data_IF_595530487796
#
_entry.id   IF_595530487796
#
_cell.length_a   1.000
_cell.length_b   1.000
_cell.length_c   1.000
_cell.angle_alpha   90.00
_cell.angle_beta   90.00
_cell.angle_gamma   90.00
#
_symmetry.space_group_name_H-M   'P 1'
#
loop_
_entity.id
_entity.type
_entity.pdbx_description
1 polymer ?
#
# COMPACT_ATOMS: atom_id res chain seq x y z
N UNK A 1 -13.61 32.25 4.87
CA UNK A 1 -14.35 31.86 5.04
C UNK A 1 -14.29 30.26 5.51
N UNK A 2 -14.12 29.97 7.03
CA UNK A 2 -13.30 28.53 7.28
C UNK A 2 -14.36 27.72 6.55
N UNK A 3 -14.08 26.95 6.01
CA UNK A 3 -15.77 26.20 5.40
C UNK A 3 -15.16 24.83 6.41
N UNK A 4 -15.11 24.71 7.30
CA UNK A 4 -14.99 23.48 8.13
C UNK A 4 -16.44 22.42 9.15
N UNK A 5 -16.99 23.39 8.87
CA UNK A 5 -18.48 22.78 9.77
C UNK A 5 -19.46 21.69 8.80
N UNK A 6 -19.88 20.93 9.97
CA UNK A 6 -21.48 19.86 8.97
C UNK A 6 -21.77 20.97 8.31
N UNK A 7 -22.59 21.59 8.39
CA UNK A 7 -23.06 22.33 7.68
C UNK A 7 -23.33 22.93 6.43
N UNK A 8 -21.78 23.55 6.27
CA UNK A 8 -20.91 23.96 4.36
C UNK A 8 -21.05 22.37 4.27
N UNK A 9 -20.64 21.71 4.66
CA UNK A 9 -20.46 20.53 4.22
C UNK A 9 -22.03 19.85 3.75
N UNK A 10 -22.91 20.10 4.42
CA UNK A 10 -24.21 19.62 4.01
C UNK A 10 -24.87 20.41 2.67
N UNK A 11 -24.61 21.45 2.49
CA UNK A 11 -24.49 22.74 1.22
C UNK A 11 -23.95 22.41 0.27
N UNK A 12 -22.36 21.82 0.08
CA UNK A 12 -21.36 21.26 -0.70
C UNK A 12 -22.44 19.86 -1.38
N UNK A 13 -22.74 18.92 -0.28
CA UNK A 13 -23.74 17.86 -0.72
C UNK A 13 -24.65 17.75 -2.03
N UNK A 14 -25.75 18.70 -0.90
CA UNK A 14 -27.23 19.21 -1.29
C UNK A 14 -26.95 19.85 -3.26
N UNK A 15 -25.85 20.79 -3.34
CA UNK A 15 -25.16 21.17 -4.53
C UNK A 15 -25.16 19.86 -5.53
N UNK A 16 -23.93 18.92 -5.34
CA UNK A 16 -23.80 18.14 -5.64
C UNK A 16 -24.74 17.21 -6.39
N UNK A 17 -25.46 16.72 -5.38
CA UNK A 17 -26.56 15.66 -5.99
C UNK A 17 -27.47 16.06 -6.71
N UNK A 18 -27.77 18.00 -6.79
CA UNK A 18 -28.65 18.50 -7.21
C UNK A 18 -27.99 18.80 -8.86
N UNK A 19 -26.70 18.86 -8.87
CA UNK A 19 -25.87 19.24 -10.23
C UNK A 19 -25.78 17.87 -10.76
N UNK A 20 -25.53 16.89 -10.16
CA UNK A 20 -26.08 15.70 -11.18
C UNK A 20 -26.84 15.39 -11.49
N UNK A 21 -28.15 15.20 -11.07
CA UNK A 21 -29.60 15.29 -11.36
C UNK A 21 -29.76 16.14 -12.59
N UNK A 22 -29.58 17.71 -12.37
CA UNK A 22 -29.49 18.61 -13.83
C UNK A 22 -28.85 18.43 -14.66
N UNK A 23 -27.52 17.57 -14.77
CA UNK A 23 -26.57 17.24 -15.57
C UNK A 23 -26.66 15.91 -16.41
N UNK A 24 -27.41 14.83 -15.85
CA UNK A 24 -26.99 13.19 -16.03
C UNK A 24 -28.51 13.24 -16.35
N UNK A 25 -29.55 13.98 -15.78
CA UNK A 25 -31.31 13.41 -15.45
C UNK A 25 -31.26 12.28 -14.92
N UNK A 26 -30.14 11.83 -13.95
CA UNK A 26 -30.43 10.77 -12.98
C UNK A 26 -29.62 11.19 -11.70
N UNK A 27 -30.26 10.32 -10.82
CA UNK A 27 -30.04 10.45 -9.44
C UNK A 27 -29.00 10.01 -8.65
N UNK A 28 -27.74 10.71 -8.36
CA UNK A 28 -26.79 9.94 -7.61
C UNK A 28 -27.52 9.54 -6.48
N UNK A 29 -27.55 8.16 -6.34
CA UNK A 29 -28.11 7.37 -5.30
C UNK A 29 -27.16 6.22 -5.05
N UNK A 30 -26.71 6.14 -3.31
CA UNK A 30 -26.54 4.95 -3.05
C UNK A 30 -27.79 3.60 -3.11
N UNK A 31 -27.11 2.63 -3.48
CA UNK A 31 -27.78 0.95 -3.45
C UNK A 31 -28.48 0.74 -1.59
N UNK A 32 -27.92 0.91 -0.65
CA UNK A 32 -28.21 0.94 0.30
C UNK A 32 -29.66 2.09 0.89
N UNK A 33 -29.71 2.90 0.45
CA UNK A 33 -30.80 3.89 0.43
C UNK A 33 -31.77 4.77 -1.02
N UNK A 34 -31.20 4.41 -1.73
CA UNK A 34 -32.05 4.53 -2.87
C UNK A 34 -31.93 3.34 -3.89
N UNK A 35 -33.82 3.45 -4.06
CA UNK A 35 -34.25 2.48 -5.76
C UNK A 35 -33.35 2.68 -6.65
N UNK A 36 -32.78 1.73 -7.27
CA UNK A 36 -31.73 2.38 -8.35
C UNK A 36 -30.55 3.04 -8.28
N UNK A 37 -30.21 3.23 -6.59
CA UNK A 37 -29.45 3.57 -6.41
C UNK A 37 -27.43 2.57 -7.38
N UNK A 38 -26.46 3.37 -7.26
CA UNK A 38 -25.31 2.89 -8.24
C UNK A 38 -24.35 2.62 -7.57
N UNK A 39 -23.61 3.93 -6.50
CA UNK A 39 -23.40 3.56 -5.61
C UNK A 39 -23.27 3.13 -4.55
N UNK A 40 -22.36 1.99 -4.24
CA UNK A 40 -22.07 1.18 -3.06
C UNK A 40 -21.93 1.71 -1.35
N UNK A 41 -20.98 2.85 -1.61
CA UNK A 41 -20.69 3.88 -0.74
C UNK A 41 -19.82 4.33 -0.86
N UNK A 42 -19.03 4.81 0.22
CA UNK A 42 -18.05 5.91 0.04
C UNK A 42 -16.80 5.41 1.10
N UNK A 43 -15.83 5.55 0.70
CA UNK A 43 -14.58 4.97 1.19
C UNK A 43 -14.54 7.05 2.19
N UNK A 44 -13.87 6.96 2.84
CA UNK A 44 -13.41 8.35 3.40
C UNK A 44 -12.50 8.59 4.49
N UNK A 45 -11.80 9.27 4.61
CA UNK A 45 -11.35 9.69 5.64
C UNK A 45 -12.05 10.52 7.08
N UNK A 46 -11.48 9.88 8.13
CA UNK A 46 -12.63 9.88 9.18
C UNK A 46 -12.91 11.24 10.20
N UNK A 47 -13.04 12.25 8.95
CA UNK A 47 -13.38 13.23 9.36
C UNK A 47 -15.15 13.63 9.76
N UNK A 48 -15.26 13.66 10.90
CA UNK A 48 -16.52 14.10 11.23
C UNK A 48 -17.30 15.21 10.24
N UNK A 49 -17.10 16.11 10.10
CA UNK A 49 -17.38 17.59 9.62
C UNK A 49 -18.34 16.74 8.13
N UNK A 50 -17.29 16.62 7.27
CA UNK A 50 -18.13 16.27 5.85
C UNK A 50 -18.55 14.89 5.53
N UNK A 51 -18.68 13.84 6.34
CA UNK A 51 -19.33 12.39 6.46
C UNK A 51 -20.69 13.16 7.12
N UNK A 52 -20.89 13.65 8.28
CA UNK A 52 -22.60 14.61 8.86
C UNK A 52 -22.77 15.20 8.19
N UNK A 53 -21.96 15.89 7.36
CA UNK A 53 -22.85 16.76 6.46
C UNK A 53 -23.04 16.22 5.05
N UNK A 54 -22.65 15.42 4.33
CA UNK A 54 -23.32 13.71 3.70
C UNK A 54 -24.82 12.85 3.75
N UNK A 55 -24.47 12.68 5.02
CA UNK A 55 -25.55 12.15 5.78
C UNK A 55 -26.68 12.83 5.98
N UNK A 56 -26.18 14.33 6.30
CA UNK A 56 -27.60 15.36 6.36
C UNK A 56 -28.02 15.47 5.35
N UNK A 57 -27.38 15.78 4.71
CA UNK A 57 -27.92 15.94 2.71
C UNK A 57 -28.62 14.68 1.77
N UNK A 58 -28.19 13.28 2.51
CA UNK A 58 -29.14 12.46 2.03
C UNK A 58 -30.14 11.54 2.94
N UNK A 59 -30.00 12.00 3.98
CA UNK A 59 -31.19 11.57 4.76
C UNK A 59 -32.66 12.04 4.84
N UNK A 60 -33.11 13.22 3.79
CA UNK A 60 -34.53 13.41 3.36
C UNK A 60 -34.41 12.74 2.06
N UNK A 61 -33.43 12.15 1.27
CA UNK A 61 -33.09 11.75 -0.46
C UNK A 61 -33.76 9.75 -0.02
N UNK A 62 -33.61 9.38 0.49
CA UNK A 62 -33.53 7.84 1.27
C UNK A 62 -35.49 7.51 0.42
N UNK A 63 -35.59 6.68 -0.36
CA UNK A 63 -36.71 6.27 -0.70
C UNK A 63 -37.21 4.21 -0.84
N UNK A 64 -36.28 3.91 0.04
CA UNK A 64 -36.27 2.77 0.28
C UNK A 64 -37.26 2.35 1.37
N UNK A 65 -38.49 2.29 1.61
CA UNK A 65 -39.37 1.88 2.71
C UNK A 65 -38.86 1.60 4.10
N UNK A 66 -38.59 -0.07 3.78
CA UNK A 66 -37.60 -0.32 5.01
C UNK A 66 -36.53 0.35 5.29
N UNK A 67 -35.58 1.11 4.84
CA UNK A 67 -34.74 1.73 5.21
C UNK A 67 -35.16 3.03 6.11
N UNK A 68 -36.20 4.22 5.18
CA UNK A 68 -36.76 5.26 5.64
C UNK A 68 -37.08 4.59 7.39
N UNK A 69 -37.76 3.46 7.66
CA UNK A 69 -38.92 3.26 8.82
C UNK A 69 -37.30 2.95 9.61
N UNK A 70 -36.07 2.40 9.47
CA UNK A 70 -35.03 2.23 10.69
C UNK A 70 -34.01 3.27 10.68
N UNK A 71 -33.67 4.45 9.14
CA UNK A 71 -32.80 5.16 9.51
C UNK A 71 -33.54 6.43 10.01
N UNK A 72 -33.11 6.97 11.23
CA UNK A 72 -33.75 8.10 11.61
C UNK A 72 -33.15 9.64 12.14
N UNK A 73 -31.60 8.97 11.77
CA UNK A 73 -30.80 10.13 11.89
C UNK A 73 -29.56 10.08 10.81
N UNK A 74 -28.75 11.01 10.47
CA UNK A 74 -27.76 10.76 9.73
C UNK A 74 -26.75 9.51 10.66
N UNK A 75 -26.60 9.51 11.26
CA UNK A 75 -25.55 8.30 12.11
C UNK A 75 -26.22 7.17 11.27
N UNK A 76 -27.50 6.59 11.24
CA UNK A 76 -27.26 5.37 10.39
C UNK A 76 -27.34 5.52 8.98
N UNK A 77 -27.32 6.88 8.45
CA UNK A 77 -27.44 7.04 7.09
C UNK A 77 -25.54 6.36 6.83
N UNK A 78 -24.39 6.56 7.68
CA UNK A 78 -23.11 6.51 7.96
C UNK A 78 -22.88 4.79 7.88
N UNK A 79 -23.50 4.09 9.04
CA UNK A 79 -23.28 3.09 9.83
C UNK A 79 -23.70 2.09 7.91
N UNK A 80 -24.55 2.39 7.29
CA UNK A 80 -25.30 2.01 6.13
C UNK A 80 -24.00 2.37 4.77
N UNK A 81 -23.11 3.38 4.23
CA UNK A 81 -22.84 3.56 3.39
C UNK A 81 -21.10 4.67 3.79
N UNK A 82 -20.18 4.57 4.85
CA UNK A 82 -19.29 4.80 4.79
C UNK A 82 -18.66 3.57 5.32
N UNK A 83 -17.81 3.43 4.41
CA UNK A 83 -16.07 2.56 5.14
C UNK A 83 -15.14 3.41 5.36
N UNK A 84 -14.84 3.35 6.60
CA UNK A 84 -13.46 4.05 7.11
C UNK A 84 -11.84 3.47 6.34
N UNK A 85 -10.88 4.40 5.73
CA UNK A 85 -10.01 4.33 5.04
C UNK A 85 -9.32 3.36 5.98
N UNK A 86 -8.47 2.18 6.08
CA UNK A 86 -7.62 1.88 6.76
C UNK A 86 -6.21 2.58 7.39
N UNK A 87 -5.48 2.91 6.47
CA UNK A 87 -4.58 4.07 5.90
C UNK A 87 -4.78 4.64 7.13
N UNK A 88 -5.72 5.80 7.07
CA UNK A 88 -5.95 6.79 8.07
C UNK A 88 -6.48 6.54 10.06
N UNK A 89 -7.11 5.10 9.49
CA UNK A 89 -7.55 4.68 10.62
C UNK A 89 -5.91 4.47 11.69
N UNK A 90 -4.72 3.81 10.94
CA UNK A 90 -3.72 3.64 11.42
C UNK A 90 -2.39 5.00 11.73
N UNK A 91 -2.94 5.76 10.67
CA UNK A 91 -2.13 7.12 11.42
C UNK A 91 -2.84 7.55 12.58
N UNK A 92 -4.15 7.23 12.67
CA UNK A 92 -4.34 8.01 14.23
C UNK A 92 -4.18 7.13 15.30
N UNK A 93 -3.52 6.46 15.37
CA UNK A 93 -3.35 5.49 16.74
C UNK A 93 -2.15 6.67 17.31
N UNK A 94 -2.28 6.41 18.53
CA UNK A 94 -1.34 6.83 19.58
C UNK A 94 0.40 6.68 19.71
N UNK A 95 0.79 7.12 20.12
CA UNK A 95 2.51 6.57 20.39
C UNK A 95 2.03 5.17 21.40
N UNK A 96 2.13 4.43 20.73
CA UNK A 96 2.07 2.85 21.48
C UNK A 96 3.53 2.45 22.12
N UNK A 97 4.50 3.13 21.66
CA UNK A 97 6.07 2.34 22.19
C UNK A 97 6.29 1.82 23.33
N UNK A 98 5.69 2.34 23.97
CA UNK A 98 5.49 1.95 25.61
C UNK A 98 5.02 0.72 26.08
N UNK A 99 4.19 0.32 25.02
CA UNK A 99 3.79 -1.39 25.46
C UNK A 99 4.65 -2.00 24.32
N UNK A 100 4.15 -3.50 24.75
CA UNK A 100 4.85 -4.71 24.52
C UNK A 100 4.28 -4.79 22.85
N UNK A 101 5.34 -5.94 22.24
CA UNK A 101 5.11 -5.62 20.84
C UNK A 101 3.49 -6.00 20.35
N UNK A 102 3.16 -7.37 21.41
CA UNK A 102 2.06 -8.08 21.49
C UNK A 102 0.95 -6.96 21.58
N UNK A 103 0.48 -6.20 22.10
CA UNK A 103 -0.44 -5.23 22.38
C UNK A 103 -0.18 -4.05 21.39
N UNK A 104 0.39 -3.89 20.84
CA UNK A 104 0.74 -2.70 19.49
C UNK A 104 0.27 -3.42 18.59
N UNK A 105 0.26 -4.92 18.13
CA UNK A 105 0.23 -5.41 17.13
C UNK A 105 -2.07 -5.86 17.28
N UNK A 106 -1.96 -5.93 18.53
CA UNK A 106 -3.49 -6.22 18.97
C UNK A 106 -4.17 -4.91 18.30
N UNK A 107 -3.52 -3.77 19.26
CA UNK A 107 -4.27 -2.64 18.56
C UNK A 107 -4.29 -2.06 17.48
N UNK A 108 -3.00 -2.26 16.81
CA UNK A 108 -3.07 -2.45 14.97
C UNK A 108 -4.18 -3.15 14.53
N UNK A 109 -4.58 -4.16 15.06
CA UNK A 109 -5.47 -4.72 13.91
C UNK A 109 -7.13 -5.49 14.72
N UNK A 110 -7.67 -4.39 15.41
CA UNK A 110 -8.70 -4.55 15.94
C UNK A 110 -9.74 -4.27 14.84
N UNK A 111 -10.06 -3.47 13.67
CA UNK A 111 -10.44 -3.18 12.04
C UNK A 111 -10.82 -4.60 11.89
N UNK A 112 -9.90 -6.16 11.93
CA UNK A 112 -10.28 -7.28 11.71
C UNK A 112 -11.14 -7.96 12.58
N UNK A 113 -11.87 -7.57 13.57
CA UNK A 113 -12.69 -8.00 14.59
C UNK A 113 -13.79 -8.60 13.95
N UNK A 114 -14.28 -10.01 14.06
CA UNK A 114 -15.08 -10.66 13.67
C UNK A 114 -16.73 -10.99 13.96
N UNK A 115 -16.59 -10.60 15.05
CA UNK A 115 -18.35 -10.56 15.89
C UNK A 115 -18.36 -9.44 17.24
N UNK A 116 -19.34 -9.58 17.33
CA UNK A 116 -19.79 -8.47 17.99
C UNK A 116 -18.90 -8.62 19.68
N UNK A 117 -18.79 -10.16 20.16
CA UNK A 117 -18.13 -10.80 21.11
C UNK A 117 -16.73 -10.00 20.84
N UNK A 118 -16.08 -10.26 20.08
CA UNK A 118 -14.52 -10.23 19.86
C UNK A 118 -14.69 -8.48 20.22
N UNK A 119 -15.48 -7.09 19.46
CA UNK A 119 -15.41 -5.89 20.14
C UNK A 119 -15.12 -5.56 21.55
N UNK A 120 -16.58 -6.23 22.16
CA UNK A 120 -16.33 -5.88 24.00
C UNK A 120 -15.65 -6.44 24.43
N UNK A 121 -14.87 -7.70 24.24
CA UNK A 121 -13.53 -8.56 24.92
C UNK A 121 -12.63 -7.42 24.39
N UNK A 122 -12.40 -6.75 22.92
CA UNK A 122 -11.36 -5.78 23.10
C UNK A 122 -11.35 -4.82 23.88
N UNK A 123 -12.79 -4.24 24.08
CA UNK A 123 -13.33 -2.99 24.56
C UNK A 123 -12.29 -2.96 26.29
N UNK A 124 -13.06 -4.44 26.63
CA UNK A 124 -12.49 -4.99 28.22
C UNK A 124 -11.15 -5.01 28.28
N UNK A 125 -10.64 -5.47 27.23
CA UNK A 125 -9.18 -5.56 27.10
C UNK A 125 -8.17 -3.97 27.21
N UNK A 126 -8.55 -3.53 26.00
CA UNK A 126 -8.22 -1.76 26.21
C UNK A 126 -8.07 -1.58 27.58
N UNK A 127 -9.32 -1.07 28.20
CA UNK A 127 -9.49 -0.99 29.65
C UNK A 127 -8.74 -1.27 31.34
N UNK A 128 -8.20 -2.50 30.51
CA UNK A 128 -7.48 -3.09 31.49
C UNK A 128 -5.96 -3.28 30.94
N UNK A 129 -5.24 -2.28 30.12
CA UNK A 129 -4.02 -2.38 29.87
C UNK A 129 -3.35 -1.18 30.78
N UNK A 130 -1.96 -0.70 30.96
CA UNK A 130 -1.00 -0.53 31.76
C UNK A 130 -1.02 1.31 30.35
N UNK A 131 -2.10 2.38 31.00
CA UNK A 131 -2.21 3.16 29.90
C UNK A 131 -1.41 4.73 31.14
N UNK A 132 -0.26 5.05 31.25
CA UNK A 132 -0.01 5.82 32.22
C UNK A 132 -0.19 7.44 32.29
N UNK A 133 -1.28 7.56 31.07
CA UNK A 133 -1.48 8.95 30.64
C UNK A 133 -2.61 9.49 30.16
N UNK A 134 -3.51 7.80 30.22
CA UNK A 134 -4.78 7.37 29.97
C UNK A 134 -5.20 7.83 28.27
N UNK A 135 -4.08 8.05 27.12
CA UNK A 135 -3.93 8.07 26.09
C UNK A 135 -4.62 7.30 24.96
N UNK A 136 -4.55 5.68 25.65
CA UNK A 136 -5.01 4.81 24.66
C UNK A 136 -6.20 4.81 25.13
N UNK A 137 -6.89 5.00 26.00
CA UNK A 137 -8.65 4.74 26.61
C UNK A 137 -9.08 6.45 25.82
N UNK A 138 -8.60 7.23 25.99
CA UNK A 138 -9.19 8.89 25.37
C UNK A 138 -9.19 8.34 23.62
N UNK A 139 -8.47 7.60 23.20
CA UNK A 139 -8.09 7.00 21.62
C UNK A 139 -9.81 6.69 21.13
N UNK A 140 -9.72 5.19 22.20
CA UNK A 140 -10.89 4.38 22.22
C UNK A 140 -11.89 5.13 22.70
N UNK A 141 -12.36 5.75 23.49
CA UNK A 141 -13.43 6.26 24.35
C UNK A 141 -13.44 7.57 22.48
N UNK A 142 -12.83 8.54 22.05
CA UNK A 142 -13.53 8.70 20.78
C UNK A 142 -14.17 8.00 19.49
N UNK A 143 -13.25 6.91 19.62
CA UNK A 143 -14.28 5.83 18.78
C UNK A 143 -15.67 5.50 19.32
N UNK A 144 -15.42 5.30 20.52
CA UNK A 144 -17.04 5.35 21.50
C UNK A 144 -18.36 6.92 20.85
N UNK A 145 -17.68 7.70 21.23
CA UNK A 145 -18.39 8.95 21.37
C UNK A 145 -19.13 9.02 19.82
N UNK A 146 -18.12 8.73 18.68
CA UNK A 146 -18.62 8.60 17.43
C UNK A 146 -19.05 7.99 16.49
N UNK A 147 -20.43 7.35 17.35
CA UNK A 147 -21.08 6.62 16.65
C UNK A 147 -21.06 5.58 15.46
N UNK A 148 -20.79 6.13 14.41
CA UNK A 148 -20.85 5.71 12.88
C UNK A 148 -19.26 5.27 12.64
N UNK A 149 -18.10 5.58 13.80
CA UNK A 149 -17.00 5.69 13.51
C UNK A 149 -16.62 3.84 13.60
N UNK A 150 -16.73 3.00 14.47
CA UNK A 150 -16.73 1.75 14.52
C UNK A 150 -17.32 1.15 13.84
N UNK A 151 -18.62 1.32 12.94
CA UNK A 151 -19.25 0.73 12.10
C UNK A 151 -18.57 1.27 10.66
N UNK A 152 -18.00 1.93 10.58
CA UNK A 152 -17.17 2.37 9.40
C UNK A 152 -15.82 1.93 9.36
N UNK A 153 -15.36 0.89 10.81
CA UNK A 153 -14.27 0.76 10.54
C UNK A 153 -13.99 -1.08 10.25
N UNK A 154 -14.97 -1.45 11.35
CA UNK A 154 -15.50 -3.03 11.64
C UNK A 154 -16.62 -4.13 11.08
N UNK A 155 -16.66 -4.29 10.18
CA UNK A 155 -17.36 -5.02 9.25
C UNK A 155 -18.72 -5.25 9.87
N UNK A 156 -18.49 -6.07 11.34
CA UNK A 156 -19.24 -6.59 12.28
C UNK A 156 -20.36 -5.85 13.38
N UNK A 157 -20.05 -4.84 12.70
CA UNK A 157 -20.79 -3.50 13.32
C UNK A 157 -21.59 -2.71 12.26
N UNK A 158 -20.87 -2.69 10.77
CA UNK A 158 -21.58 -2.14 10.07
C UNK A 158 -22.79 -2.68 9.22
N UNK A 159 -24.17 -1.24 9.27
CA UNK A 159 -25.24 -1.97 8.55
C UNK A 159 -25.01 -1.90 7.29
N UNK A 160 -23.62 -1.95 6.40
CA UNK A 160 -23.53 -1.92 4.91
C UNK A 160 -23.67 -3.18 4.48
N UNK A 161 -24.25 -3.45 3.61
CA UNK A 161 -23.99 -4.81 2.59
C UNK A 161 -23.15 -5.80 2.62
N UNK A 162 -22.76 -7.10 3.49
CA UNK A 162 -21.25 -7.54 3.61
C UNK A 162 -20.50 -7.55 2.09
N UNK A 163 -21.28 -7.95 1.03
CA UNK A 163 -20.70 -8.22 -0.19
C UNK A 163 -20.08 -6.50 -0.54
N UNK A 164 -21.47 -5.90 -0.83
CA UNK A 164 -20.67 -4.17 -0.94
C UNK A 164 -19.42 -3.85 -0.04
N UNK A 165 -19.06 -4.80 1.19
CA UNK A 165 -18.18 -4.30 2.29
C UNK A 165 -16.97 -4.38 1.22
N UNK A 166 -17.00 -6.27 0.83
CA UNK A 166 -16.20 -7.11 0.79
C UNK A 166 -15.44 -6.47 -0.94
N UNK A 167 -16.01 -5.30 -1.85
CA UNK A 167 -16.11 -5.11 -2.35
C UNK A 167 -15.33 -3.62 -2.80
N UNK A 168 -15.64 -3.01 -2.04
CA UNK A 168 -15.16 -1.84 -1.55
C UNK A 168 -13.44 -1.86 -0.68
N UNK A 169 -12.82 -1.36 -1.47
CA UNK A 169 -11.74 -1.45 -1.07
C UNK A 169 -11.17 -0.63 -0.05
N UNK A 170 -10.73 -1.55 1.52
CA UNK A 170 -10.32 -0.57 2.74
C UNK A 170 -9.14 0.12 2.50
N UNK A 171 -8.54 0.33 1.67
CA UNK A 171 -7.08 1.28 1.73
C UNK A 171 -7.15 2.00 0.19
N UNK A 172 -7.49 2.98 0.25
CA UNK A 172 -7.50 4.41 -0.57
C UNK A 172 -6.05 4.74 -1.30
N UNK A 173 -5.09 3.58 -1.26
CA UNK A 173 -4.05 3.94 -2.22
C UNK A 173 -4.36 4.59 -3.97
N UNK A 174 -5.63 4.64 -4.21
CA UNK A 174 -5.83 5.69 -5.36
C UNK A 174 -6.31 6.70 -5.26
N UNK A 175 -6.93 6.96 -4.20
CA UNK A 175 -7.35 8.24 -4.15
C UNK A 175 -6.00 9.22 -3.14
N UNK A 176 -5.51 8.30 -2.39
CA UNK A 176 -4.51 9.35 -1.78
C UNK A 176 -3.04 9.65 -2.35
N UNK A 177 -2.89 8.57 -3.46
CA UNK A 177 -1.94 8.89 -4.54
C UNK A 177 -2.35 9.74 -5.59
N UNK A 178 -3.71 10.36 -5.44
CA UNK A 178 -3.99 11.18 -6.47
C UNK A 178 -3.94 12.76 -6.06
N UNK A 179 -3.97 12.83 -4.35
CA UNK A 179 -3.98 14.16 -3.79
C UNK A 179 -2.49 14.20 -3.66
N UNK A 180 -1.45 13.64 -3.57
CA UNK A 180 0.12 13.38 -3.48
C UNK A 180 0.33 13.90 -4.85
N UNK A 181 -0.29 13.72 -6.34
CA UNK A 181 0.27 13.80 -7.47
C UNK A 181 -0.25 14.95 -7.98
N UNK A 182 -1.54 15.28 -7.61
CA UNK A 182 -2.37 16.52 -7.96
C UNK A 182 -1.83 17.61 -6.96
N UNK A 183 -1.66 17.39 -5.67
CA UNK A 183 -0.50 18.42 -5.27
C UNK A 183 0.86 18.82 -5.50
N UNK A 184 1.29 17.68 -5.96
CA UNK A 184 2.57 17.70 -6.66
C UNK A 184 2.31 18.62 -8.14
N UNK A 185 1.42 18.37 -8.75
CA UNK A 185 1.01 18.97 -10.40
C UNK A 185 0.26 20.53 -9.95
N UNK A 186 -0.45 20.68 -8.78
CA UNK A 186 -1.20 21.91 -8.73
C UNK A 186 -0.76 22.74 -7.59
N UNK A 187 0.51 22.33 -6.57
CA UNK A 187 0.49 22.70 -5.23
C UNK A 187 -0.23 22.93 -4.67
N UNK A 188 -0.07 22.52 -3.53
CA UNK A 188 -1.11 23.18 -2.07
C UNK A 188 -1.18 24.60 -1.93
N UNK A 189 -3.10 24.90 -1.74
CA UNK A 189 -3.45 26.33 -2.05
C UNK A 189 -3.71 27.05 -3.24
N UNK A 190 -3.83 26.32 -4.39
CA UNK A 190 -4.25 27.02 -5.46
C UNK A 190 -5.39 27.87 -5.13
N UNK A 191 -5.77 29.39 -5.83
CA UNK A 191 -6.75 30.06 -5.79
C UNK A 191 -8.00 28.94 -6.74
N UNK A 192 -9.15 29.52 -6.50
CA UNK A 192 -10.53 28.88 -7.45
C UNK A 192 -10.13 29.48 -8.68
N UNK A 193 -9.75 30.40 -9.55
CA UNK A 193 -9.41 30.92 -10.83
C UNK A 193 -8.62 30.43 -10.73
N UNK A 194 -6.89 29.45 -10.71
CA UNK A 194 -6.37 28.89 -11.10
C UNK A 194 -6.29 27.52 -11.20
N UNK A 195 -7.41 27.05 -10.74
CA UNK A 195 -8.32 25.89 -10.99
C UNK A 195 -8.39 25.74 -11.89
N UNK A 196 -9.93 27.10 -12.51
CA UNK A 196 -10.32 27.04 -13.66
C UNK A 196 -9.36 27.20 -14.97
N UNK A 197 -8.67 28.05 -15.04
CA UNK A 197 -7.30 27.78 -16.20
C UNK A 197 -6.46 26.40 -16.28
N UNK A 198 -6.23 26.09 -14.86
CA UNK A 198 -5.92 24.18 -15.48
C UNK A 198 -6.98 23.21 -15.27
N UNK A 199 -8.07 23.47 -15.49
CA UNK A 199 -8.98 22.67 -15.87
C UNK A 199 -9.38 22.95 -17.44
N UNK A 200 -9.16 24.75 -17.65
CA UNK A 200 -9.19 24.09 -19.11
C UNK A 200 -8.26 24.10 -19.99
N UNK A 201 -6.96 24.00 -19.85
CA UNK A 201 -6.13 23.62 -19.76
C UNK A 201 -5.48 22.06 -19.93
N UNK A 202 -6.60 21.05 -18.87
CA UNK A 202 -6.78 19.62 -18.97
C UNK A 202 -7.57 19.17 -20.10
N UNK A 203 -8.90 19.91 -19.90
CA UNK A 203 -9.56 20.08 -20.91
C UNK A 203 -9.38 19.91 -22.66
N UNK A 204 -8.42 21.09 -22.60
CA UNK A 204 -7.66 21.40 -24.12
C UNK A 204 -6.70 20.01 -24.15
N UNK A 205 -5.96 19.40 -23.35
CA UNK A 205 -5.28 18.64 -23.62
C UNK A 205 -6.25 16.96 -23.50
N UNK A 206 -7.32 17.03 -23.00
CA UNK A 206 -8.19 15.71 -23.41
C UNK A 206 -8.56 16.16 -24.85
N UNK A 207 -9.17 17.09 -25.07
CA UNK A 207 -9.48 17.13 -26.52
C UNK A 207 -8.62 17.14 -27.53
N UNK A 208 -7.19 17.50 -27.52
CA UNK A 208 -5.99 17.53 -28.50
C UNK A 208 -5.70 15.98 -28.26
N UNK A 209 -5.80 15.28 -27.32
CA UNK A 209 -5.84 13.08 -27.55
C UNK A 209 -6.57 12.49 -27.51
N UNK A 210 -8.15 12.96 -27.69
CA UNK A 210 -8.82 12.45 -28.05
C UNK A 210 -8.93 12.53 -29.85
N UNK A 211 -8.63 13.78 -30.04
CA UNK A 211 -8.26 14.15 -32.07
C UNK A 211 -7.05 13.43 -32.24
N UNK A 212 -6.10 13.12 -31.71
CA UNK A 212 -4.64 12.75 -32.30
C UNK A 212 -4.72 11.49 -32.15
N UNK A 213 -5.47 10.93 -31.06
CA UNK A 213 -5.18 9.27 -31.14
C UNK A 213 -3.74 8.84 -29.71
N UNK A 214 -3.06 9.59 -29.51
CA UNK A 214 -2.07 10.16 -28.51
C UNK A 214 -2.45 10.27 -27.04
N UNK A 215 -2.26 9.50 -25.83
CA UNK A 215 -2.04 9.90 -24.99
C UNK A 215 -1.45 10.97 -24.20
N UNK A 216 -1.27 11.96 -23.57
CA UNK A 216 -0.22 12.73 -23.04
C UNK A 216 0.16 11.88 -21.86
N UNK A 217 1.44 11.38 -22.65
CA UNK A 217 2.49 10.68 -22.00
C UNK A 217 3.31 11.52 -21.17
N UNK A 218 3.54 12.21 -19.62
CA UNK A 218 4.58 12.87 -19.07
C UNK A 218 5.72 12.17 -19.37
N UNK A 219 6.69 11.92 -19.71
CA UNK A 219 7.54 10.76 -20.38
C UNK A 219 7.96 11.06 -21.11
N UNK A 220 7.07 11.56 -22.64
CA UNK A 220 6.81 11.97 -23.60
C UNK A 220 6.92 13.61 -23.89
N UNK A 221 7.23 13.88 -22.95
CA UNK A 221 7.29 15.88 -23.20
C UNK A 221 8.56 15.72 -24.21
N UNK A 222 8.84 16.86 -24.75
CA UNK A 222 10.27 17.57 -25.49
C UNK A 222 10.91 17.20 -24.17
N UNK A 223 10.84 17.74 -23.24
CA UNK A 223 12.44 18.04 -22.22
C UNK A 223 12.55 16.42 -21.62
N UNK A 224 11.63 15.80 -21.75
CA UNK A 224 12.36 14.18 -21.28
C UNK A 224 12.68 13.20 -22.43
N UNK A 225 12.41 13.80 -23.87
CA UNK A 225 12.98 12.84 -25.04
C UNK A 225 14.20 13.88 -25.32
N UNK A 226 14.41 14.57 -25.19
CA UNK A 226 16.00 15.75 -24.77
C UNK A 226 16.71 14.69 -23.53
N UNK A 227 16.19 14.67 -22.45
CA UNK A 227 16.70 14.33 -21.84
C UNK A 227 17.42 12.64 -21.57
N UNK A 228 16.29 11.76 -22.29
CA UNK A 228 16.28 10.61 -22.34
C UNK A 228 17.69 10.50 -23.50
N UNK A 229 17.52 11.10 -24.54
CA UNK A 229 18.87 11.42 -25.86
C UNK A 229 20.04 11.73 -25.32
N UNK A 230 20.08 12.23 -24.65
CA UNK A 230 21.38 12.79 -24.10
C UNK A 230 22.06 11.51 -22.82
N UNK A 231 21.30 11.02 -22.02
CA UNK A 231 21.67 10.18 -21.69
C UNK A 231 21.81 8.76 -22.20
N UNK A 232 21.45 8.38 -23.06
CA UNK A 232 21.72 7.39 -24.38
C UNK A 232 23.00 8.18 -24.93
N UNK A 233 23.42 9.35 -25.46
CA UNK A 233 24.73 9.36 -25.87
C UNK A 233 25.64 9.58 -25.04
N UNK A 234 25.67 9.97 -23.36
CA UNK A 234 26.43 9.78 -22.46
C UNK A 234 26.78 8.47 -22.00
N UNK A 235 26.10 7.79 -21.87
CA UNK A 235 26.22 6.05 -21.79
C UNK A 235 26.86 5.96 -22.86
N UNK A 236 26.54 5.89 -24.75
CA UNK A 236 26.79 5.68 -25.86
C UNK A 236 28.37 5.97 -25.41
N UNK A 237 28.71 7.31 -25.04
CA UNK A 237 30.47 7.65 -25.11
C UNK A 237 31.18 7.11 -24.33
N UNK A 238 30.89 6.64 -22.96
CA UNK A 238 31.41 5.96 -21.66
C UNK A 238 31.49 4.80 -22.29
N UNK A 239 30.59 4.01 -22.61
CA UNK A 239 30.98 2.61 -23.32
C UNK A 239 31.90 2.89 -24.21
N UNK A 240 31.84 3.72 -24.85
CA UNK A 240 33.30 4.05 -26.59
C UNK A 240 34.47 3.86 -25.88
N UNK A 241 34.78 4.57 -24.86
CA UNK A 241 35.64 5.05 -23.99
C UNK A 241 36.28 3.72 -23.17
N UNK A 242 35.32 2.85 -22.51
CA UNK A 242 35.75 1.74 -21.93
C UNK A 242 35.98 0.92 -23.11
N UNK A 243 35.69 0.35 -24.05
CA UNK A 243 36.10 -0.27 -24.67
C UNK A 243 37.63 0.43 -25.54
N UNK A 244 37.80 1.46 -25.75
CA UNK A 244 38.90 1.74 -26.12
C UNK A 244 39.82 1.37 -25.02
N UNK A 245 39.86 1.92 -23.50
CA UNK A 245 40.75 1.37 -22.71
C UNK A 245 40.80 0.16 -22.62
N UNK A 246 40.21 -1.01 -22.57
CA UNK A 246 39.80 -2.34 -22.63
C UNK A 246 41.25 -2.91 -24.06
N UNK A 247 40.86 -2.43 -25.38
CA UNK A 247 42.02 -2.58 -26.36
C UNK A 247 43.29 -1.84 -26.34
N UNK A 248 43.50 -1.22 -25.56
CA UNK A 248 44.69 -0.62 -25.29
C UNK A 248 45.42 -1.55 -23.92
N UNK A 249 44.85 -2.02 -23.06
CA UNK A 249 45.31 -3.00 -22.21
C UNK A 249 45.57 -4.52 -22.63
N UNK A 250 44.61 -5.09 -23.55
CA UNK A 250 44.92 -5.98 -24.59
C UNK A 250 46.20 -6.03 -25.21
N UNK A 251 46.60 -4.79 -26.15
CA UNK A 251 47.34 -4.22 -26.64
C UNK A 251 48.76 -4.67 -25.45
N UNK A 252 49.10 -3.57 -24.75
CA UNK A 252 49.75 -3.83 -23.88
C UNK A 252 49.91 -5.06 -22.95
N UNK A 253 49.12 -5.92 -23.16
CA UNK A 253 49.18 -7.55 -22.70
C UNK A 253 49.75 -8.12 -23.82
N UNK A 254 49.97 -7.98 -25.16
CA UNK A 254 50.34 -8.93 -26.20
C UNK A 254 51.70 -8.41 -26.11
N UNK A 255 52.17 -6.94 -26.21
CA UNK A 255 53.28 -6.64 -26.22
C UNK A 255 54.01 -7.23 -25.17
N UNK A 256 54.09 -7.24 -23.54
CA UNK A 256 54.59 -7.99 -22.66
C UNK A 256 54.30 -9.35 -22.74
N UNK A 257 53.55 -10.24 -23.63
CA UNK A 257 53.55 -12.02 -23.94
C UNK A 257 54.87 -11.50 -25.03
N UNK A 258 54.91 -10.91 -25.99
CA UNK A 258 55.74 -10.90 -26.61
C UNK A 258 57.15 -10.41 -26.57
N UNK A 259 57.37 -10.10 -25.63
CA UNK A 259 58.31 -9.67 -24.90
C UNK A 259 59.47 -10.91 -23.88
N UNK A 260 58.33 -11.34 -23.14
CA UNK A 260 58.54 -12.54 -22.05
C UNK A 260 59.04 -13.63 -23.31
N UNK A 261 58.09 -14.14 -24.04
CA UNK A 261 58.63 -15.15 -25.04
C UNK A 261 59.63 -14.81 -25.76
N UNK A 262 60.51 -13.14 -26.09
CA UNK A 262 61.60 -13.16 -26.64
C UNK A 262 62.53 -13.91 -25.60
N UNK A 263 62.27 -13.07 -24.73
CA UNK A 263 63.37 -12.97 -23.04
C UNK A 263 63.65 -14.96 -22.81
N UNK A 264 62.66 -15.67 -23.04
CA UNK A 264 62.54 -17.17 -23.14
C UNK A 264 62.91 -17.61 -24.03
N UNK A 265 63.20 -17.26 -25.06
CA UNK A 265 64.13 -17.69 -26.19
C UNK A 265 65.64 -17.91 -26.23
N UNK A 266 65.99 -16.27 -25.08
CA UNK A 266 67.68 -16.01 -25.05
C UNK A 266 67.46 -16.72 -23.24
N UNK A 267 66.73 -16.79 -22.87
CA UNK A 267 67.53 -18.14 -22.07
C UNK A 267 67.30 -19.70 -22.22
N UNK A 268 66.39 -19.93 -22.95
CA UNK A 268 66.92 -20.78 -24.07
C UNK A 268 68.27 -20.97 -24.83
N UNK A 269 68.15 -20.22 -24.86
CA UNK A 269 69.83 -20.15 -25.85
C UNK A 269 71.01 -20.20 -24.93
N UNK A 270 71.00 -19.45 -23.68
CA UNK A 270 72.25 -19.19 -22.82
C UNK A 270 72.24 -20.61 -22.12
N UNK A 271 71.12 -21.26 -21.79
CA UNK A 271 71.10 -22.93 -21.07
C UNK A 271 71.97 -23.50 -22.18
N UNK A 272 71.38 -23.63 -23.59
CA UNK A 272 71.94 -24.86 -24.54
C UNK A 272 73.73 -24.33 -24.56
N UNK A 273 74.28 -22.73 -24.62
CA UNK A 273 75.26 -22.82 -24.10
C UNK A 273 76.60 -23.19 -23.05
N UNK A 274 75.77 -23.15 -21.90
CA UNK A 274 76.04 -23.45 -21.07
C UNK A 274 76.33 -24.98 -20.54
N UNK A 275 75.16 -25.48 -21.13
CA UNK A 275 75.41 -27.11 -20.83
C UNK A 275 75.94 -28.26 -21.37
N UNK A 276 77.19 -27.28 -22.62
CA UNK A 276 78.40 -28.15 -23.23
C UNK A 276 78.98 -28.60 -22.35
N UNK A 277 79.32 -28.37 -21.43
CA UNK A 277 80.54 -28.33 -20.20
C UNK A 277 80.22 -29.29 -19.32
N UNK A 278 79.18 -30.10 -19.31
CA UNK A 278 78.51 -30.73 -17.65
C UNK A 278 78.61 -31.99 -17.91
N UNK A 279 80.22 -33.21 -17.48
CA UNK A 279 80.25 -34.29 -17.36
C UNK A 279 79.07 -35.32 -17.29
N UNK A 280 79.21 -36.26 -17.96
CA UNK A 280 78.04 -37.19 -17.88
C UNK A 280 78.40 -38.21 -16.38
N UNK A 281 77.08 -37.79 -15.58
CA UNK A 281 77.12 -38.57 -14.32
C UNK A 281 76.57 -39.64 -14.75
N UNK A 282 76.42 -40.97 -14.26
CA UNK A 282 76.07 -42.60 -14.34
C UNK A 282 74.67 -42.39 -14.50
N UNK A 283 74.63 -43.24 -15.22
CA UNK A 283 72.56 -43.85 -15.58
C UNK A 283 72.23 -44.99 -13.66
N UNK A 284 71.58 -44.42 -13.15
CA UNK A 284 71.45 -45.28 -11.93
C UNK A 284 70.07 -46.17 -12.62
N UNK A 285 69.61 -47.56 -11.98
CA UNK A 285 69.00 -48.06 -12.66
C UNK A 285 67.58 -48.04 -12.20
N UNK A 286 66.52 -48.28 -13.19
CA UNK A 286 65.42 -48.96 -12.86
C UNK A 286 64.80 -48.73 -11.52
N UNK A 287 63.77 -48.76 -11.00
CA UNK A 287 62.91 -49.32 -10.11
C UNK A 287 61.21 -49.36 -11.43
N UNK A 288 60.66 -50.57 -10.72
CA UNK A 288 59.48 -50.88 -11.55
C UNK A 288 58.33 -49.95 -10.95
N UNK A 289 56.92 -50.49 -11.77
CA UNK A 289 55.99 -49.65 -11.50
C UNK A 289 54.82 -50.17 -10.92
N UNK A 290 54.20 -49.61 -9.46
CA UNK A 290 52.89 -49.76 -8.48
C UNK A 290 51.83 -49.11 -9.32
N UNK A 291 51.36 -50.33 -9.69
CA UNK A 291 49.84 -49.93 -9.95
C UNK A 291 49.07 -49.89 -8.89
N UNK A 292 48.75 -48.68 -8.90
CA UNK A 292 46.90 -48.32 -7.91
C UNK A 292 46.24 -47.61 -8.75
N UNK A 293 44.95 -48.60 -8.69
CA UNK A 293 43.89 -48.57 -9.36
C UNK A 293 43.19 -48.02 -8.43
N UNK A 294 42.76 -46.72 -8.55
CA UNK A 294 41.33 -46.29 -8.01
C UNK A 294 40.80 -44.98 -9.13
N UNK A 295 39.76 -46.38 -9.28
CA UNK A 295 38.05 -45.71 -9.42
C UNK A 295 38.36 -44.24 -9.79
N UNK A 296 37.12 -44.02 -11.22
CA UNK A 296 36.54 -43.16 -11.36
C UNK A 296 35.27 -42.89 -10.60
N UNK A 297 35.53 -41.07 -10.43
CA UNK A 297 33.96 -40.32 -10.05
C UNK A 297 34.26 -38.94 -10.57
N UNK A 298 33.29 -39.35 -11.96
CA UNK A 298 32.72 -38.21 -12.33
C UNK A 298 31.96 -37.30 -11.41
N UNK A 299 31.93 -35.95 -11.09
CA UNK A 299 31.38 -34.76 -11.47
C UNK A 299 31.51 -33.46 -11.67
N UNK A 300 31.09 -33.34 -12.68
CA UNK A 300 29.91 -32.55 -12.68
C UNK A 300 30.52 -31.01 -12.51
N UNK A 301 30.44 -29.73 -13.38
CA UNK A 301 30.23 -28.80 -13.93
C UNK A 301 29.42 -27.85 -12.74
N UNK A 302 30.32 -26.97 -11.59
CA UNK A 302 28.93 -25.92 -11.42
C UNK A 302 30.07 -25.05 -11.29
N UNK A 303 29.13 -23.66 -11.98
CA UNK A 303 29.29 -22.33 -11.77
C UNK A 303 30.28 -22.17 -10.61
N UNK A 304 31.55 -21.20 -11.20
CA UNK A 304 32.03 -19.72 -10.59
C UNK A 304 30.82 -18.50 -10.14
N UNK A 305 30.26 -18.48 -9.21
CA UNK A 305 29.78 -16.95 -8.79
C UNK A 305 30.98 -16.89 -7.98
N UNK A 306 31.16 -15.00 -8.52
CA UNK A 306 32.11 -14.73 -7.75
C UNK A 306 31.41 -13.82 -6.93
N UNK A 307 31.60 -14.00 -5.43
CA UNK A 307 31.46 -13.54 -4.50
C UNK A 307 32.11 -12.56 -4.28
N UNK A 308 31.51 -11.05 -4.29
CA UNK A 308 32.12 -9.65 -3.82
C UNK A 308 32.01 -9.48 -2.76
N UNK A 309 33.29 -9.83 -2.03
CA UNK A 309 32.88 -9.84 -0.12
C UNK A 309 32.99 -8.12 0.19
N UNK A 310 32.32 -7.79 1.08
CA UNK A 310 31.87 -6.86 1.79
C UNK A 310 32.88 -6.59 2.90
N UNK A 311 33.45 -5.02 2.77
CA UNK A 311 34.19 -4.79 3.43
C UNK A 311 33.48 -3.23 4.10
N UNK A 312 33.08 -3.63 4.92
CA UNK A 312 32.22 -2.68 6.41
C UNK A 312 33.58 -1.61 6.66
N UNK A 313 33.20 -0.27 6.70
CA UNK A 313 34.08 0.45 7.45
C UNK A 313 33.43 1.23 8.13
N UNK A 314 32.60 1.15 9.35
CA UNK A 314 31.98 2.02 10.46
C UNK A 314 32.74 3.03 10.69
N UNK A 315 32.55 4.16 10.85
CA UNK A 315 33.32 5.19 11.48
C UNK A 315 32.01 6.28 12.19
N UNK A 316 32.78 5.66 13.13
CA UNK A 316 31.65 6.67 14.71
C UNK A 316 32.18 8.10 14.59
N UNK A 317 31.08 9.05 14.36
CA UNK A 317 31.53 10.21 14.72
C UNK A 317 30.19 10.91 15.75
N UNK A 318 31.04 10.72 17.13
CA UNK A 318 29.94 11.33 18.41
C UNK A 318 30.14 12.84 18.02
N UNK A 319 29.24 13.23 19.02
CA UNK A 319 29.71 14.88 19.25
C UNK A 319 28.01 15.69 19.35
N UNK A 320 27.98 16.16 20.53
CA UNK A 320 26.81 17.16 20.52
C UNK A 320 25.51 17.53 22.21
N UNK A 321 25.70 17.27 22.97
CA UNK A 321 25.37 17.68 23.49
C UNK A 321 25.15 19.20 24.14
N UNK A 322 23.80 19.72 24.51
CA UNK A 322 23.72 20.54 25.13
C UNK A 322 22.23 21.05 25.46
N UNK A 323 21.94 22.38 26.68
CA UNK A 323 21.40 21.91 27.32
C UNK A 323 19.37 22.50 27.52
N UNK A 324 19.08 21.83 28.08
CA UNK A 324 17.79 22.46 29.33
C UNK A 324 16.88 23.58 29.75
N UNK A 325 16.06 24.04 28.62
CA UNK A 325 15.31 25.08 29.68
C UNK A 325 14.01 24.62 30.26
N UNK A 326 14.44 24.84 31.60
CA UNK A 326 13.43 25.08 32.23
C UNK A 326 12.25 26.21 32.53
N UNK A 327 10.59 25.67 32.94
CA UNK A 327 9.88 26.59 32.39
C UNK A 327 8.47 26.52 33.33
N UNK A 328 8.35 27.30 34.61
CA UNK A 328 7.63 26.58 35.73
C UNK A 328 6.38 26.55 36.13
N UNK A 329 5.74 26.16 37.29
CA UNK A 329 4.47 25.00 37.69
C UNK A 329 3.73 26.61 37.66
N UNK A 330 2.02 26.20 37.38
CA UNK A 330 1.46 26.23 37.44
C UNK A 330 -0.25 25.55 38.66
N UNK A 331 0.26 26.08 39.20
CA UNK A 331 -1.45 25.97 40.17
C UNK A 331 -2.82 25.13 40.02
N UNK A 332 -2.46 23.90 40.51
CA UNK A 332 -3.98 23.46 40.86
C UNK A 332 -4.97 24.12 41.55
N UNK A 333 -5.99 24.14 41.13
CA UNK A 333 -6.94 24.82 41.78
C UNK A 333 -7.99 23.70 42.19
N UNK A 334 -8.45 22.65 43.21
CA UNK A 334 -9.63 22.13 43.74
C UNK A 334 -10.49 22.43 43.33
N UNK A 335 -11.74 22.64 43.43
CA UNK A 335 -13.26 22.62 43.65
C UNK A 335 -13.77 21.28 43.24
N UNK A 336 -14.29 20.86 44.74
CA UNK A 336 -15.14 19.48 44.68
C UNK A 336 -16.87 19.92 44.17
N UNK A 337 -17.17 18.66 43.80
CA UNK A 337 -18.58 18.71 43.98
C UNK A 337 -19.25 17.54 44.02
N UNK A 338 -20.05 16.99 44.76
CA UNK A 338 -20.49 15.57 44.65
C UNK A 338 -21.70 15.62 44.10
N UNK A 339 -22.34 14.09 43.74
CA UNK A 339 -23.71 13.85 43.44
C UNK A 339 -24.12 12.42 43.89
N UNK A 340 -25.17 12.15 44.56
CA UNK A 340 -25.85 10.77 45.50
C UNK A 340 -26.19 10.23 44.34
N UNK A 341 -26.37 9.00 44.58
CA UNK A 341 -26.60 8.09 43.24
C UNK A 341 -28.49 7.49 43.06
N UNK A 342 -28.61 7.47 41.67
CA UNK A 342 -29.56 6.78 41.23
C UNK A 342 -29.31 5.45 41.14
N UNK A 343 -31.26 5.47 41.34
CA UNK A 343 -31.73 4.10 41.71
C UNK A 343 -32.10 3.32 40.66
N UNK A 344 -31.75 1.88 40.54
CA UNK A 344 -31.62 0.84 39.33
C UNK A 344 -33.35 0.21 40.30
N UNK A 345 -33.96 0.27 38.87
CA UNK A 345 -34.91 -0.56 38.74
C UNK A 345 -34.72 -1.75 37.34
N UNK A 346 -34.86 -3.08 38.37
CA UNK A 346 -34.45 -4.51 37.32
C UNK A 346 -35.84 -4.32 36.47
N UNK A 347 -36.08 -4.78 35.43
CA UNK A 347 -37.31 -5.22 34.71
C UNK A 347 -37.02 -6.23 33.35
N UNK A 348 -37.15 -7.32 33.72
CA UNK A 348 -36.45 -8.26 32.70
C UNK A 348 -37.51 -8.51 31.82
N UNK A 349 -37.15 -8.51 30.57
CA UNK A 349 -38.45 -9.27 29.84
C UNK A 349 -37.90 -10.19 29.05
N UNK A 350 -38.59 -11.38 28.58
CA UNK A 350 -38.52 -12.98 27.95
C UNK A 350 -38.54 -12.64 26.26
N UNK A 351 -37.61 -13.09 25.81
CA UNK A 351 -37.77 -13.48 24.41
C UNK A 351 -38.02 -14.91 24.11
N UNK A 352 -39.39 -14.40 23.59
CA UNK A 352 -39.44 -15.90 22.84
C UNK A 352 -39.01 -15.93 21.53
N UNK A 353 -38.41 -17.04 20.92
CA UNK A 353 -37.86 -17.32 19.12
C UNK A 353 -38.97 -17.59 18.42
N UNK A 354 -38.67 -16.79 17.54
CA UNK A 354 -39.41 -16.91 15.83
C UNK A 354 -38.42 -17.42 15.22
N UNK A 355 -39.14 -18.19 14.55
CA UNK A 355 -38.26 -19.45 13.16
C UNK A 355 -37.65 -18.39 12.24
N UNK A 356 -37.06 -19.00 11.43
CA UNK A 356 -36.07 -18.21 10.42
C UNK A 356 -36.95 -17.76 9.40
N UNK A 357 -36.78 -16.83 8.66
CA UNK A 357 -37.71 -16.38 7.10
C UNK A 357 -37.14 -16.99 6.30
N UNK A 358 -37.98 -17.62 5.20
CA UNK A 358 -37.60 -18.49 3.70
C UNK A 358 -37.15 -17.01 3.16
N UNK A 359 -35.92 -18.00 2.30
CA UNK A 359 -35.25 -17.12 1.36
C UNK A 359 -35.84 -17.10 0.12
N UNK A 360 -35.94 -15.77 -0.38
CA UNK A 360 -36.78 -14.77 -1.31
C UNK A 360 -35.83 -15.56 -3.00
N UNK A 361 -36.76 -16.16 -3.08
CA UNK A 361 -36.10 -16.53 -5.24
C UNK A 361 -36.01 -15.19 -5.48
N UNK A 362 -34.93 -14.67 -5.58
CA UNK A 362 -34.46 -13.74 -7.48
C UNK A 362 -34.84 -14.20 -8.30
N UNK A 363 -35.48 -13.66 -9.51
CA UNK A 363 -35.82 -13.99 -10.77
C UNK A 363 -34.17 -13.60 -11.78
N UNK A 364 -34.06 -14.36 -12.42
CA UNK A 364 -32.95 -14.00 -13.07
C UNK A 364 -32.59 -12.59 -13.93
N UNK A 365 -31.59 -11.70 -13.73
CA UNK A 365 -31.61 -10.41 -14.16
C UNK A 365 -31.00 -10.87 -15.50
N UNK A 366 -31.72 -10.61 -16.67
CA UNK A 366 -31.56 -10.42 -18.29
C UNK A 366 -30.84 -9.09 -18.48
N UNK A 367 -29.99 -9.05 -19.29
CA UNK A 367 -29.46 -7.81 -19.70
C UNK A 367 -28.30 -7.28 -20.27
N UNK A 368 -27.31 -7.87 -19.33
CA UNK A 368 -26.04 -7.81 -19.37
C UNK A 368 -24.85 -8.71 -19.85
N UNK A 369 -24.84 -8.85 -20.83
CA UNK A 369 -23.54 -9.91 -21.88
C UNK A 369 -22.72 -9.53 -21.82
N UNK A 370 -21.44 -9.65 -22.25
CA UNK A 370 -20.33 -9.02 -22.45
C UNK A 370 -19.79 -10.21 -23.65
N UNK A 371 -20.05 -9.55 -24.72
CA UNK A 371 -19.24 -10.24 -25.99
C UNK A 371 -18.18 -10.40 -26.07
N UNK A 372 -17.22 -10.72 -26.36
CA UNK A 372 -15.79 -10.99 -26.69
C UNK A 372 -15.80 -12.12 -27.63
N UNK A 373 -15.06 -12.64 -28.46
CA UNK A 373 -14.78 -13.35 -29.58
C UNK A 373 -15.68 -13.93 -29.79
N UNK A 374 -16.87 -13.44 -29.84
CA UNK A 374 -17.87 -14.13 -30.36
C UNK A 374 -18.82 -15.28 -29.60
N UNK A 375 -18.27 -15.62 -28.51
CA UNK A 375 -19.11 -16.49 -26.93
C UNK A 375 -19.77 -15.16 -26.17
N UNK A 376 -20.57 -15.43 -26.00
CA UNK A 376 -22.00 -14.67 -25.04
C UNK A 376 -21.90 -14.98 -23.62
N UNK A 377 -20.57 -14.58 -22.46
CA UNK A 377 -21.34 -14.83 -21.35
C UNK A 377 -21.84 -14.06 -20.66
N UNK A 378 -21.70 -14.69 -19.19
CA UNK A 378 -22.82 -13.38 -18.37
C UNK A 378 -21.32 -12.48 -17.34
N UNK A 379 -21.84 -11.51 -17.45
CA UNK A 379 -20.78 -11.01 -16.56
C UNK A 379 -19.98 -11.62 -15.39
N UNK A 380 -20.99 -12.52 -14.62
CA UNK A 380 -20.18 -13.74 -13.82
C UNK A 380 -19.45 -14.75 -13.80
N UNK A 381 -19.80 -15.61 -15.37
CA UNK A 381 -18.47 -16.22 -15.78
C UNK A 381 -17.29 -15.45 -16.32
N UNK A 382 -17.58 -14.30 -17.12
CA UNK A 382 -16.25 -13.29 -17.07
C UNK A 382 -15.42 -13.25 -16.01
N UNK A 383 -16.02 -12.57 -14.93
CA UNK A 383 -15.68 -12.36 -13.44
C UNK A 383 -14.70 -13.95 -12.93
N UNK A 384 -15.54 -14.60 -12.66
CA UNK A 384 -15.17 -15.92 -12.41
C UNK A 384 -14.04 -16.84 -13.35
N UNK A 385 -13.97 -16.47 -14.67
CA UNK A 385 -12.68 -16.77 -15.41
C UNK A 385 -11.59 -16.36 -15.46
N UNK A 386 -11.81 -14.92 -14.75
CA UNK A 386 -10.94 -13.92 -14.91
C UNK A 386 -9.91 -14.16 -13.15
N UNK A 387 -10.98 -14.59 -12.23
CA UNK A 387 -10.38 -15.11 -11.19
C UNK A 387 -9.39 -16.18 -11.06
N UNK A 388 -10.02 -17.07 -11.71
CA UNK A 388 -9.24 -18.39 -11.97
C UNK A 388 -8.06 -18.37 -12.37
N UNK A 389 -7.82 -17.73 -13.65
CA UNK A 389 -6.32 -16.75 -14.14
C UNK A 389 -5.73 -16.41 -13.64
N UNK A 390 -6.24 -15.65 -12.68
CA UNK A 390 -5.10 -14.75 -11.71
C UNK A 390 -5.08 -15.37 -10.37
N UNK A 391 -5.69 -16.90 -10.32
CA UNK A 391 -4.54 -17.28 -9.06
C UNK A 391 -4.18 -18.81 -9.65
N UNK A 392 -4.14 -19.01 -10.75
CA UNK A 392 -2.86 -19.69 -11.50
C UNK A 392 -1.65 -18.99 -11.69
N UNK A 393 -1.65 -17.72 -11.68
CA UNK A 393 -0.90 -16.82 -12.30
C UNK A 393 0.09 -16.43 -10.97
N UNK A 394 -0.73 -16.40 -10.10
CA UNK A 394 -0.14 -15.87 -8.09
C UNK A 394 -0.39 -17.36 -7.06
N UNK A 395 0.58 -17.87 -7.25
CA UNK A 395 0.08 -18.77 -6.31
C UNK A 395 0.80 -18.23 -5.10
N UNK A 396 -0.09 -18.08 -3.80
CA UNK A 396 0.37 -17.40 -2.43
C UNK A 396 1.89 -18.52 -2.12
N UNK A 397 2.49 -17.62 -2.26
CA UNK A 397 3.67 -17.91 -1.41
C UNK A 397 3.26 -17.70 0.02
N UNK A 398 3.44 -18.92 0.55
CA UNK A 398 3.18 -18.91 2.31
C UNK A 398 4.33 -19.46 2.46
N UNK A 399 5.72 -18.51 2.83
CA UNK A 399 7.09 -18.87 3.60
C UNK A 399 7.43 -17.40 4.10
N UNK A 400 6.72 -17.22 5.14
CA UNK A 400 7.69 -16.05 6.39
C UNK A 400 7.64 -16.42 7.57
N UNK A 401 8.46 -17.56 7.59
CA UNK A 401 9.25 -17.83 9.01
C UNK A 401 10.94 -18.41 8.94
N UNK A 402 11.20 -17.96 10.18
CA UNK A 402 12.78 -17.87 10.07
C UNK A 402 13.90 -17.02 9.19
N UNK A 403 14.27 -15.90 9.98
CA UNK A 403 15.80 -15.80 10.61
C UNK A 403 16.33 -14.47 10.29
N UNK A 404 16.18 -14.07 11.52
CA UNK A 404 16.90 -12.85 12.42
C UNK A 404 17.70 -13.61 13.57
N UNK A 405 19.06 -14.14 12.97
CA UNK A 405 20.20 -14.52 14.01
C UNK A 405 21.30 -13.26 13.27
N UNK A 406 21.72 -12.27 13.52
CA UNK A 406 23.25 -11.75 13.98
C UNK A 406 23.26 -10.23 14.62
#
# INVERSE_FOLDING_TARGET
MKLHDRRSFQFVWEELLSLVKRLTNQRLGFVSLHRGGTLLGVNADMEAAPLLGMADALLPTIDIPSVVEKVKDPIGVLTRNVRSCYSHVKRGFPDLSHLPCEDQDRIHNFMYLETPEDVEEFKIWIRTLPDPNGVLMRWWEHKEIHEWLLPGVIQCLSDMDPDAWHIMEATTNFGEAQHAANNKETGIGMGLVEYEALDTRRAAEIDIMLLSGNLHNPRNEVSHRYASRNARRVTASEKAKHARAVDEEIQAAEEAFADAQAHLKQIRAESKSNSSGRVRAPRARKSQPTKTDHAATKSSRRNGSTAQGSTTASTSVDNGTVPDETIPASTLTTSENATKPVRKHSGSTSLQSDAPPKRLKLGPLKGWGVERDGVNMSAIEYAQKHWDEFREEYPRNADCHSTRRH
#
